data_IF_392603299477
#
_entry.id   IF_392603299477
#
_cell.length_a   1.000
_cell.length_b   1.000
_cell.length_c   1.000
_cell.angle_alpha   90.00
_cell.angle_beta   90.00
_cell.angle_gamma   90.00
#
_symmetry.space_group_name_H-M   'P 1'
#
loop_
_entity.id
_entity.type
_entity.pdbx_description
1 polymer ?
#
# COMPACT_ATOMS: atom_id res chain seq x y z
N UNK A 1 -2.24 14.27 42.00
CA UNK A 1 -0.93 14.05 41.05
C UNK A 1 -0.68 12.73 40.58
N UNK A 2 -0.01 12.89 39.02
CA UNK A 2 0.11 11.54 38.40
C UNK A 2 0.43 11.54 36.98
N UNK A 3 0.80 10.59 36.64
CA UNK A 3 1.74 10.50 35.60
C UNK A 3 0.66 9.49 34.27
N UNK A 4 0.13 10.00 33.52
CA UNK A 4 -0.80 9.42 32.48
C UNK A 4 0.28 8.87 31.07
N UNK A 5 0.15 8.21 30.34
CA UNK A 5 0.95 7.49 29.09
C UNK A 5 0.35 8.54 27.92
N UNK A 6 1.39 8.62 27.34
CA UNK A 6 1.20 9.42 26.15
C UNK A 6 0.12 9.52 25.04
N UNK A 7 -0.44 10.78 24.82
CA UNK A 7 -1.66 10.79 24.11
C UNK A 7 -0.95 11.89 22.77
N UNK A 8 -1.66 11.64 21.67
CA UNK A 8 -1.41 12.54 20.44
C UNK A 8 -2.87 13.50 20.46
N UNK A 9 -3.17 14.60 21.27
CA UNK A 9 -3.94 15.42 21.46
C UNK A 9 -4.20 15.84 20.20
N UNK A 10 -3.40 16.87 19.50
CA UNK A 10 -3.60 18.09 18.67
C UNK A 10 -3.65 17.40 16.94
N UNK A 11 -2.28 16.39 16.95
CA UNK A 11 -2.61 15.42 15.56
C UNK A 11 -2.08 14.26 15.83
N UNK A 12 -2.58 13.37 15.07
CA UNK A 12 -2.42 12.39 14.81
C UNK A 12 -0.63 12.19 14.16
N UNK A 13 -0.52 13.03 13.76
CA UNK A 13 0.46 13.17 12.49
C UNK A 13 2.17 13.43 13.42
N UNK A 14 1.74 13.97 14.71
CA UNK A 14 2.87 15.08 15.42
C UNK A 14 3.46 14.07 16.48
N UNK A 15 4.44 14.39 17.36
CA UNK A 15 4.62 13.87 18.12
C UNK A 15 3.69 14.11 19.31
N UNK A 16 3.75 13.07 20.40
CA UNK A 16 3.14 14.06 21.68
C UNK A 16 3.58 14.90 22.34
N UNK A 17 3.07 16.17 22.44
CA UNK A 17 3.46 17.18 23.14
C UNK A 17 3.72 17.26 24.69
N UNK A 18 4.19 18.21 25.33
CA UNK A 18 3.77 18.24 26.77
C UNK A 18 2.45 18.75 27.04
N UNK A 19 1.79 17.84 27.46
CA UNK A 19 0.41 18.20 27.82
C UNK A 19 0.19 17.89 29.06
N UNK A 20 -0.70 19.10 29.92
CA UNK A 20 -1.46 19.18 30.91
C UNK A 20 -2.71 18.92 32.03
N UNK A 21 -3.04 17.91 32.65
CA UNK A 21 -4.63 17.72 32.96
C UNK A 21 -4.30 18.53 34.32
N UNK A 22 -4.87 19.66 34.15
CA UNK A 22 -5.91 20.36 35.00
C UNK A 22 -7.29 20.55 35.67
N UNK A 23 -7.25 20.79 36.97
CA UNK A 23 -9.00 20.71 37.07
C UNK A 23 -9.26 22.25 36.60
N UNK A 24 -10.56 21.97 35.94
CA UNK A 24 -11.38 23.10 35.52
C UNK A 24 -11.87 24.08 36.42
N UNK A 25 -11.33 24.21 37.65
CA UNK A 25 -11.83 25.40 38.48
C UNK A 25 -10.53 26.38 38.24
N UNK A 26 -9.09 25.48 38.11
CA UNK A 26 -7.79 26.19 37.59
C UNK A 26 -7.54 26.88 36.53
N UNK A 27 -8.33 26.51 35.41
CA UNK A 27 -7.79 26.21 33.78
C UNK A 27 -9.79 26.84 33.26
N UNK A 28 -10.32 27.80 33.15
CA UNK A 28 -11.50 27.96 32.60
C UNK A 28 -11.51 28.22 30.65
N UNK A 29 -11.90 26.96 30.79
CA UNK A 29 -11.72 26.93 29.07
C UNK A 29 -13.74 27.23 28.87
N UNK A 30 -13.98 28.37 28.17
CA UNK A 30 -15.05 28.72 27.56
C UNK A 30 -15.81 27.18 26.67
N UNK A 31 -15.44 26.48 26.41
CA UNK A 31 -15.94 25.33 25.94
C UNK A 31 -15.90 23.83 26.89
N UNK A 32 -16.63 22.98 26.81
CA UNK A 32 -16.58 21.77 27.37
C UNK A 32 -16.70 20.58 26.61
N UNK A 33 -16.08 19.55 26.02
CA UNK A 33 -16.60 18.58 25.51
C UNK A 33 -16.98 17.54 26.54
N UNK A 34 -18.52 16.75 25.15
CA UNK A 34 -19.15 15.78 26.03
C UNK A 34 -19.17 14.70 25.37
N UNK A 35 -18.23 13.52 25.75
CA UNK A 35 -18.29 12.34 25.08
C UNK A 35 -19.53 11.34 25.06
N UNK A 36 -20.21 11.36 24.44
CA UNK A 36 -21.62 10.21 24.31
C UNK A 36 -21.35 9.25 24.06
N UNK A 37 -21.62 8.18 24.20
CA UNK A 37 -21.46 6.81 23.85
C UNK A 37 -23.09 5.99 23.56
N UNK A 38 -23.22 5.88 22.20
CA UNK A 38 -24.48 5.42 21.50
C UNK A 38 -24.80 4.66 20.35
N UNK A 39 -25.25 3.60 20.90
CA UNK A 39 -25.86 3.17 18.63
C UNK A 39 -26.56 4.11 17.83
N UNK A 40 -26.63 4.86 18.53
CA UNK A 40 -27.78 5.72 16.96
C UNK A 40 -27.09 6.77 16.34
N UNK A 41 -28.11 6.97 15.31
CA UNK A 41 -26.90 8.04 14.21
C UNK A 41 -27.29 9.24 15.17
N UNK A 42 -26.17 10.08 14.79
CA UNK A 42 -25.98 11.07 15.34
C UNK A 42 -26.91 12.45 15.14
N UNK A 43 -27.82 12.61 14.84
CA UNK A 43 -28.65 13.59 14.56
C UNK A 43 -29.85 13.18 15.86
N UNK A 44 -30.08 11.94 16.00
CA UNK A 44 -31.05 11.39 17.03
C UNK A 44 -30.33 11.75 18.35
N UNK A 45 -29.21 11.46 18.91
CA UNK A 45 -28.21 11.72 20.13
C UNK A 45 -28.14 12.99 20.07
N UNK A 46 -27.63 14.23 19.35
CA UNK A 46 -27.78 15.44 19.37
C UNK A 46 -28.85 16.01 19.53
N UNK A 47 -30.10 15.62 19.22
CA UNK A 47 -31.34 16.04 19.64
C UNK A 47 -31.80 15.61 21.13
N UNK A 48 -31.58 14.46 22.04
CA UNK A 48 -31.60 14.02 23.14
C UNK A 48 -30.53 14.94 23.98
N UNK A 49 -29.64 15.01 23.65
CA UNK A 49 -28.56 15.83 24.27
C UNK A 49 -28.69 17.11 24.27
N UNK A 50 -29.42 17.52 23.18
CA UNK A 50 -29.85 19.33 23.51
C UNK A 50 -31.19 19.44 24.06
N UNK A 51 -31.96 18.84 24.13
CA UNK A 51 -32.94 18.37 25.39
C UNK A 51 -32.94 18.40 26.34
N UNK A 52 -31.76 17.15 26.97
CA UNK A 52 -31.48 17.73 28.21
C UNK A 52 -30.92 19.04 28.68
N UNK A 53 -29.77 19.36 28.06
CA UNK A 53 -29.24 20.62 27.86
C UNK A 53 -30.41 21.63 28.36
N UNK A 54 -31.25 22.31 27.35
CA UNK A 54 -32.16 23.06 27.53
C UNK A 54 -32.87 22.77 28.89
N UNK A 55 -32.82 21.78 29.34
CA UNK A 55 -33.73 21.82 31.20
C UNK A 55 -32.38 22.24 32.18
N UNK A 56 -30.77 22.17 32.01
CA UNK A 56 -30.16 22.48 32.72
C UNK A 56 -30.32 24.48 32.57
N UNK A 57 -29.86 24.53 31.20
CA UNK A 57 -29.78 25.58 30.91
C UNK A 57 -30.13 26.04 29.74
N UNK A 58 -31.21 27.09 28.98
CA UNK A 58 -31.64 27.50 27.78
C UNK A 58 -30.24 28.13 27.16
N UNK A 59 -29.80 29.00 27.08
CA UNK A 59 -28.38 29.36 26.84
C UNK A 59 -27.05 28.57 26.07
N UNK A 60 -27.30 27.23 26.79
CA UNK A 60 -25.62 26.38 25.85
C UNK A 60 -26.35 25.57 24.27
N UNK A 61 -25.99 26.22 23.66
CA UNK A 61 -25.86 25.49 22.31
C UNK A 61 -24.72 24.35 22.15
N UNK A 62 -24.86 23.27 21.21
CA UNK A 62 -23.91 22.14 21.16
C UNK A 62 -23.40 23.52 19.65
N UNK A 63 -22.03 23.62 20.01
CA UNK A 63 -21.30 24.15 18.73
C UNK A 63 -20.76 23.52 17.18
N UNK A 64 -20.54 22.00 17.61
CA UNK A 64 -20.02 20.97 16.78
C UNK A 64 -20.43 20.15 16.80
N UNK A 65 -21.85 19.16 16.74
CA UNK A 65 -22.37 18.22 16.60
C UNK A 65 -20.95 16.80 15.59
N UNK A 66 -20.50 16.07 16.31
CA UNK A 66 -19.37 15.11 15.36
C UNK A 66 -19.49 13.82 15.81
N UNK A 67 -19.51 12.78 15.31
CA UNK A 67 -19.10 11.31 15.55
C UNK A 67 -18.05 11.30 15.69
N UNK A 68 -17.19 10.32 16.46
CA UNK A 68 -16.03 9.87 16.44
C UNK A 68 -15.50 9.29 15.18
N UNK A 69 -16.16 8.89 14.53
CA UNK A 69 -15.59 8.28 12.95
C UNK A 69 -15.48 10.21 12.03
N UNK A 70 -16.53 10.59 12.58
CA UNK A 70 -16.37 12.03 11.77
C UNK A 70 -14.89 12.78 11.83
N UNK A 71 -14.67 12.82 13.47
CA UNK A 71 -13.54 13.24 13.65
C UNK A 71 -12.62 12.24 13.14
N UNK A 72 -12.28 11.48 13.43
CA UNK A 72 -11.21 10.68 12.74
C UNK A 72 -11.04 10.47 11.24
N UNK A 73 -11.96 11.01 10.54
CA UNK A 73 -12.39 10.69 8.95
C UNK A 73 -11.32 12.36 8.81
N UNK A 74 -12.01 13.17 9.69
CA UNK A 74 -11.40 14.14 9.43
C UNK A 74 -9.67 14.93 9.77
N UNK A 75 -9.62 13.50 10.56
CA UNK A 75 -7.67 13.84 11.08
C UNK A 75 -7.41 13.19 9.81
N UNK A 76 -8.02 11.79 9.15
CA UNK A 76 -6.90 10.79 8.50
C UNK A 76 -7.20 11.48 7.15
N UNK A 77 -8.38 12.23 6.81
CA UNK A 77 -8.92 12.31 5.14
C UNK A 77 -7.56 12.62 4.34
N UNK A 78 -6.60 13.43 4.20
CA UNK A 78 -5.55 13.82 3.74
C UNK A 78 -4.97 12.77 3.70
N UNK A 79 -4.49 11.87 4.46
CA UNK A 79 -3.37 10.87 4.83
C UNK A 79 -3.93 9.77 4.09
N UNK A 80 -5.34 9.39 3.68
CA UNK A 80 -6.30 8.03 2.62
C UNK A 80 -5.82 9.15 1.26
N UNK A 81 -6.65 10.09 0.65
CA UNK A 81 -6.26 10.73 0.06
C UNK A 81 -5.00 10.30 -1.15
N UNK A 82 -3.89 10.67 -0.24
CA UNK A 82 -2.51 10.58 -0.71
C UNK A 82 -2.37 8.95 -1.03
N UNK A 83 -2.71 7.68 0.44
CA UNK A 83 -2.61 6.76 0.01
C UNK A 83 -3.32 6.37 -1.11
N UNK A 84 -4.92 6.63 -1.70
CA UNK A 84 -5.10 6.45 -2.89
C UNK A 84 -4.32 6.38 -3.64
N UNK A 85 -4.53 7.83 -3.93
CA UNK A 85 -3.23 8.11 -4.97
C UNK A 85 -1.74 7.66 -5.28
N UNK A 86 -0.95 7.20 -4.37
CA UNK A 86 -0.50 6.41 -4.21
C UNK A 86 -0.45 5.17 -4.63
N UNK A 87 -1.58 4.12 -4.22
CA UNK A 87 -2.11 3.29 -4.68
C UNK A 87 -2.05 2.80 -5.88
N UNK A 88 -2.83 3.80 -6.47
CA UNK A 88 -2.89 3.84 -8.37
C UNK A 88 -1.78 4.09 -9.01
N UNK A 89 -1.35 5.19 -8.37
CA UNK A 89 0.37 4.79 -9.14
C UNK A 89 1.35 3.56 -8.91
N UNK A 90 0.90 3.33 -7.49
CA UNK A 90 1.89 1.92 -7.65
C UNK A 90 1.25 0.58 -8.76
N UNK A 91 -0.36 0.41 -8.79
CA UNK A 91 -1.06 -0.51 -9.50
C UNK A 91 -0.51 0.06 -11.34
N UNK A 92 -0.44 1.38 -11.59
CA UNK A 92 -0.68 1.84 -12.94
C UNK A 92 1.06 1.33 -13.38
N UNK A 93 1.91 1.37 -12.16
CA UNK A 93 3.22 0.88 -12.53
C UNK A 93 3.60 -0.45 -12.49
N UNK A 94 2.83 -1.12 -11.52
CA UNK A 94 2.75 -2.59 -11.77
C UNK A 94 2.57 -3.24 -13.19
N UNK A 95 1.42 -2.81 -13.53
CA UNK A 95 0.62 -3.41 -15.10
C UNK A 95 1.93 -2.79 -16.12
N UNK A 96 2.28 -1.64 -16.01
CA UNK A 96 3.31 -1.14 -16.96
C UNK A 96 4.41 -2.17 -16.67
N UNK A 97 5.03 -2.47 -15.67
CA UNK A 97 6.24 -3.53 -15.77
C UNK A 97 5.68 -4.85 -15.86
N UNK A 98 4.61 -5.32 -15.73
CA UNK A 98 4.12 -6.16 -16.19
C UNK A 98 3.97 -6.48 -17.40
N UNK A 99 4.05 -5.60 -18.06
CA UNK A 99 3.76 -5.13 -19.74
C UNK A 99 4.75 -5.53 -20.40
N UNK A 100 5.93 -4.52 -19.83
CA UNK A 100 7.34 -4.76 -20.03
C UNK A 100 8.19 -5.97 -20.43
N UNK A 101 7.81 -6.50 -18.87
CA UNK A 101 8.50 -8.12 -19.11
C UNK A 101 7.73 -8.98 -20.00
N UNK A 102 6.81 -8.55 -19.92
CA UNK A 102 5.61 -9.47 -21.25
C UNK A 102 6.37 -9.38 -22.78
N UNK A 103 6.67 -7.90 -22.62
CA UNK A 103 7.19 -7.76 -24.13
C UNK A 103 8.32 -8.16 -24.52
N UNK A 104 9.17 -8.10 -23.46
CA UNK A 104 10.85 -7.79 -23.35
C UNK A 104 10.68 -9.91 -23.78
N UNK A 105 10.35 -10.72 -23.01
CA UNK A 105 10.19 -11.81 -23.04
C UNK A 105 9.70 -12.76 -23.99
N UNK A 106 8.51 -12.57 -24.63
CA UNK A 106 8.07 -12.53 -25.73
C UNK A 106 8.82 -12.38 -26.95
N UNK A 107 9.80 -11.09 -27.08
CA UNK A 107 10.31 -10.79 -28.27
C UNK A 107 11.35 -11.92 -28.29
N UNK A 108 12.37 -12.02 -26.85
CA UNK A 108 13.16 -13.57 -26.77
C UNK A 108 12.36 -14.63 -27.14
N UNK A 109 11.94 -14.88 -26.79
CA UNK A 109 10.76 -15.83 -27.54
C UNK A 109 11.15 -16.03 -28.42
N UNK A 110 10.33 -15.12 -29.32
CA UNK A 110 10.36 -14.85 -31.22
C UNK A 110 11.51 -15.07 -31.80
N UNK A 111 12.77 -14.42 -31.04
CA UNK A 111 14.13 -14.38 -31.82
C UNK A 111 14.75 -15.88 -31.44
N UNK A 112 14.16 -16.62 -30.67
CA UNK A 112 14.81 -18.03 -30.01
C UNK A 112 13.63 -19.11 -30.43
N UNK A 113 12.83 -18.87 -31.38
CA UNK A 113 11.83 -19.85 -31.75
C UNK A 113 12.58 -21.21 -32.59
N UNK A 114 13.50 -20.87 -33.60
CA UNK A 114 14.27 -21.79 -34.31
C UNK A 114 15.02 -22.52 -33.38
N UNK A 115 15.86 -21.92 -32.25
CA UNK A 115 16.71 -22.81 -31.58
C UNK A 115 15.62 -24.03 -30.63
N UNK A 116 14.50 -23.09 -30.48
CA UNK A 116 13.75 -23.97 -29.76
C UNK A 116 13.06 -24.79 -29.82
N UNK A 117 12.68 -24.82 -31.52
CA UNK A 117 12.30 -25.87 -32.32
C UNK A 117 13.13 -26.91 -32.63
N UNK A 118 14.12 -26.98 -32.74
CA UNK A 118 15.59 -28.12 -33.00
C UNK A 118 15.65 -28.83 -31.90
N UNK A 119 15.68 -27.84 -30.09
CA UNK A 119 15.53 -28.67 -29.05
C UNK A 119 14.44 -29.32 -29.19
N UNK A 120 13.45 -29.22 -29.17
CA UNK A 120 12.03 -29.84 -29.02
C UNK A 120 12.32 -30.99 -30.42
N UNK A 121 12.87 -30.70 -31.35
CA UNK A 121 12.69 -31.52 -32.46
C UNK A 121 13.75 -33.06 -31.97
N UNK A 122 14.97 -32.50 -31.07
CA UNK A 122 15.96 -33.30 -30.21
C UNK A 122 15.32 -33.98 -29.29
N UNK A 123 14.00 -34.06 -28.81
CA UNK A 123 13.40 -34.39 -27.28
C UNK A 123 13.50 -33.86 -26.47
N UNK A 124 13.67 -32.41 -26.70
CA UNK A 124 13.36 -31.67 -24.70
C UNK A 124 12.22 -32.08 -24.76
N UNK A 125 12.09 -31.47 -23.34
CA UNK A 125 10.92 -32.09 -22.80
C UNK A 125 9.78 -30.18 -22.88
N UNK A 126 8.67 -29.84 -22.67
CA UNK A 126 8.00 -28.39 -22.62
C UNK A 126 8.88 -28.10 -21.18
N UNK A 127 8.75 -28.40 -20.06
CA UNK A 127 9.17 -28.49 -19.17
C UNK A 127 10.54 -27.40 -19.15
N UNK A 128 11.76 -28.02 -19.84
CA UNK A 128 12.90 -27.52 -20.22
C UNK A 128 12.91 -26.01 -20.95
N UNK A 129 11.92 -26.08 -21.57
CA UNK A 129 12.11 -24.89 -22.47
C UNK A 129 11.21 -23.75 -21.89
N UNK A 130 10.39 -24.30 -20.63
CA UNK A 130 9.51 -23.35 -19.77
C UNK A 130 10.64 -22.81 -19.10
N UNK A 131 11.43 -23.38 -18.57
CA UNK A 131 12.70 -23.34 -17.27
C UNK A 131 13.34 -22.19 -17.51
N UNK A 132 13.96 -22.22 -19.05
CA UNK A 132 14.95 -22.10 -19.79
C UNK A 132 14.08 -20.19 -19.69
N UNK A 133 12.64 -20.23 -20.47
CA UNK A 133 12.13 -18.97 -20.67
C UNK A 133 11.85 -18.19 -19.69
N UNK A 134 11.91 -18.83 -18.52
CA UNK A 134 10.94 -18.53 -16.90
C UNK A 134 12.43 -17.93 -16.42
N UNK A 135 13.50 -18.42 -16.05
CA UNK A 135 15.10 -18.18 -15.81
C UNK A 135 15.75 -17.16 -16.55
N UNK A 136 15.63 -16.83 -17.86
CA UNK A 136 16.00 -15.41 -18.91
C UNK A 136 15.39 -14.35 -18.44
N UNK A 137 14.18 -14.83 -17.96
CA UNK A 137 13.25 -13.17 -17.60
C UNK A 137 13.33 -12.93 -16.46
N UNK A 138 13.13 -13.94 -15.53
CA UNK A 138 13.40 -13.80 -14.49
C UNK A 138 14.77 -13.21 -13.46
N UNK A 139 16.23 -13.09 -14.45
CA UNK A 139 17.33 -13.38 -14.23
C UNK A 139 17.27 -11.43 -13.77
N UNK A 140 16.53 -10.60 -15.28
CA UNK A 140 17.14 -9.24 -15.29
C UNK A 140 15.48 -9.01 -13.59
N UNK A 141 14.64 -9.39 -13.65
CA UNK A 141 13.58 -9.05 -12.50
C UNK A 141 14.51 -9.07 -11.09
N UNK A 142 15.48 -10.33 -10.96
CA UNK A 142 15.85 -10.62 -9.50
C UNK A 142 16.76 -9.72 -9.44
N UNK A 143 17.59 -9.11 -10.52
CA UNK A 143 18.55 -7.96 -10.14
C UNK A 143 17.61 -6.62 -10.11
N UNK A 144 16.85 -6.05 -10.46
CA UNK A 144 16.08 -5.23 -10.23
C UNK A 144 15.52 -4.88 -8.84
N UNK A 145 15.35 -5.96 -8.44
CA UNK A 145 14.47 -6.58 -7.05
C UNK A 145 15.45 -6.02 -6.12
N UNK A 146 17.02 -6.82 -6.23
CA UNK A 146 18.32 -6.53 -5.36
C UNK A 146 18.72 -4.95 -5.51
N UNK A 147 18.66 -4.09 -6.84
CA UNK A 147 18.53 -2.50 -6.40
C UNK A 147 17.86 -1.84 -6.05
N UNK A 148 16.49 -2.63 -6.14
CA UNK A 148 15.08 -1.40 -5.51
C UNK A 148 15.01 -1.93 -3.92
N UNK A 149 15.78 -2.23 -3.50
CA UNK A 149 15.62 -3.17 -2.14
C UNK A 149 16.96 -2.17 -1.69
N UNK A 150 18.30 -2.17 -2.27
CA UNK A 150 19.37 -1.22 -1.88
C UNK A 150 19.18 0.22 -1.78
N UNK A 151 18.38 0.91 -2.94
CA UNK A 151 17.76 2.16 -3.27
C UNK A 151 16.48 2.21 -2.12
N UNK A 152 15.90 1.34 -2.00
CA UNK A 152 14.99 1.93 -0.63
C UNK A 152 15.66 1.71 0.50
N UNK A 153 16.41 1.55 1.05
CA UNK A 153 16.99 1.63 2.37
C UNK A 153 18.02 2.62 2.60
N UNK A 154 18.45 3.01 0.97
CA UNK A 154 19.31 4.30 1.01
C UNK A 154 18.56 5.54 1.03
N UNK A 155 17.72 5.43 0.04
CA UNK A 155 16.20 6.51 0.30
C UNK A 155 15.80 6.51 1.71
N UNK A 156 14.90 5.70 2.00
CA UNK A 156 14.20 5.39 3.40
C UNK A 156 15.37 6.01 4.53
N UNK A 157 16.42 5.95 4.86
CA UNK A 157 17.99 6.72 5.19
C UNK A 157 18.12 8.10 5.25
N UNK A 158 17.77 8.52 4.21
CA UNK A 158 17.76 10.12 4.35
C UNK A 158 16.68 10.46 4.20
N UNK A 159 15.62 9.82 4.21
CA UNK A 159 14.03 10.92 4.31
C UNK A 159 13.90 10.27 5.77
N UNK A 160 13.92 9.05 6.47
CA UNK A 160 14.05 9.20 7.92
C UNK A 160 14.75 10.36 8.78
N UNK A 161 16.07 10.92 8.09
CA UNK A 161 16.33 12.26 8.78
C UNK A 161 15.50 13.22 8.59
N UNK A 162 14.24 13.13 7.99
CA UNK A 162 13.42 14.32 7.63
C UNK A 162 11.85 14.30 7.94
N UNK A 163 11.77 12.53 8.73
CA UNK A 163 10.30 12.15 9.20
C UNK A 163 10.70 11.64 10.45
N UNK A 164 10.30 12.50 11.13
CA UNK A 164 10.28 11.75 12.35
C UNK A 164 9.00 10.89 12.90
N UNK A 165 9.36 9.90 13.41
CA UNK A 165 8.51 8.43 13.86
C UNK A 165 7.87 7.83 13.19
N UNK A 166 8.22 8.08 11.75
CA UNK A 166 7.55 6.67 10.73
C UNK A 166 8.88 5.54 10.74
N UNK A 167 8.69 4.83 10.95
CA UNK A 167 9.42 2.90 10.94
C UNK A 167 9.38 3.16 9.86
N UNK A 168 10.49 3.53 9.07
CA UNK A 168 11.32 3.73 7.48
C UNK A 168 11.50 1.73 7.07
N UNK A 169 11.46 0.90 7.61
CA UNK A 169 12.27 0.01 8.01
C UNK A 169 11.37 -0.99 8.87
N UNK A 170 9.81 -1.53 7.85
CA UNK A 170 9.33 -2.67 8.56
C UNK A 170 9.58 -3.55 7.48
N UNK A 171 10.49 -4.61 7.84
CA UNK A 171 10.90 -5.62 7.12
C UNK A 171 9.48 -6.30 6.71
N UNK A 172 8.55 -6.57 7.44
CA UNK A 172 7.13 -6.77 6.83
C UNK A 172 6.37 -6.27 5.84
N UNK A 173 6.55 -5.14 5.47
CA UNK A 173 6.14 -4.56 4.30
C UNK A 173 7.37 -4.22 3.38
N UNK A 174 8.52 -4.67 3.49
CA UNK A 174 9.77 -4.85 2.56
C UNK A 174 9.52 -6.18 2.22
N UNK A 175 9.05 -7.20 2.65
CA UNK A 175 8.69 -8.57 1.94
C UNK A 175 7.69 -8.90 1.53
N UNK A 176 6.63 -8.29 1.83
CA UNK A 176 5.23 -8.15 1.20
C UNK A 176 5.85 -7.56 -0.02
N UNK A 177 6.32 -6.17 -0.63
CA UNK A 177 6.22 -5.67 -1.58
C UNK A 177 7.10 -6.38 -2.53
N UNK A 178 8.35 -6.95 -1.88
CA UNK A 178 9.56 -7.66 -2.72
C UNK A 178 8.50 -9.07 -3.17
N UNK A 179 7.88 -10.06 -2.26
CA UNK A 179 7.09 -11.20 -2.92
C UNK A 179 5.77 -10.70 -3.90
N UNK A 180 4.98 -9.32 -3.84
CA UNK A 180 4.25 -9.54 -4.89
C UNK A 180 4.99 -9.31 -5.86
N UNK A 181 5.51 -8.02 -6.09
CA UNK A 181 6.40 -7.63 -7.35
C UNK A 181 7.23 -9.35 -7.79
N UNK A 182 7.93 -9.85 -7.03
CA UNK A 182 8.06 -11.36 -7.56
C UNK A 182 7.21 -12.37 -8.20
N UNK A 183 5.89 -12.26 -7.31
CA UNK A 183 5.13 -13.13 -7.87
C UNK A 183 4.04 -12.27 -9.31
N UNK A 184 4.31 -11.09 -9.46
CA UNK A 184 3.44 -10.38 -10.48
C UNK A 184 4.36 -10.22 -11.85
N UNK A 185 5.58 -10.51 -11.63
CA UNK A 185 7.05 -10.74 -12.56
C UNK A 185 6.90 -12.17 -13.13
N UNK A 186 6.61 -12.93 -12.35
CA UNK A 186 6.25 -14.40 -12.36
C UNK A 186 5.08 -14.58 -13.39
N UNK A 187 4.19 -14.41 -12.94
CA UNK A 187 3.03 -14.40 -13.96
C UNK A 187 2.95 -13.93 -15.22
N UNK A 188 3.91 -12.74 -15.53
CA UNK A 188 4.02 -12.11 -16.53
C UNK A 188 4.88 -12.75 -17.36
N UNK A 189 6.00 -13.53 -16.89
CA UNK A 189 7.05 -14.54 -17.58
C UNK A 189 6.20 -15.80 -17.82
N UNK A 190 5.07 -16.46 -17.18
CA UNK A 190 4.50 -17.11 -17.25
C UNK A 190 4.16 -17.66 -18.63
N UNK A 191 2.93 -16.16 -18.85
CA UNK A 191 1.97 -16.50 -20.30
C UNK A 191 3.02 -16.79 -21.33
N UNK A 192 4.32 -16.08 -21.61
CA UNK A 192 4.84 -16.11 -23.00
C UNK A 192 5.60 -17.54 -22.50
N UNK A 193 5.92 -17.89 -21.71
CA UNK A 193 6.80 -19.26 -21.48
C UNK A 193 5.94 -20.20 -21.88
N UNK A 194 4.69 -20.50 -22.11
CA UNK A 194 3.89 -21.35 -21.92
C UNK A 194 3.63 -21.14 -23.81
N UNK A 195 3.24 -19.80 -24.23
CA UNK A 195 3.05 -19.55 -25.61
C UNK A 195 3.93 -20.15 -25.63
N UNK A 196 5.81 -20.55 -25.61
CA UNK A 196 7.03 -20.71 -26.41
C UNK A 196 6.79 -22.45 -26.19
N UNK A 197 6.18 -23.12 -25.35
CA UNK A 197 5.94 -24.43 -25.33
C UNK A 197 4.80 -24.98 -26.04
N UNK A 198 3.59 -24.49 -26.38
CA UNK A 198 3.17 -24.83 -27.13
C UNK A 198 3.36 -24.72 -28.62
N UNK A 199 3.88 -23.50 -28.98
CA UNK A 199 4.40 -23.50 -30.69
C UNK A 199 4.91 -24.88 -31.13
N UNK A 200 3.85 -25.58 -32.23
CA UNK A 200 4.08 -26.88 -33.07
C UNK A 200 5.55 -26.63 -33.64
N UNK A 201 6.15 -27.69 -33.33
CA UNK A 201 7.37 -27.87 -33.82
C UNK A 201 7.65 -27.55 -35.65
N UNK A 202 6.62 -28.52 -35.98
CA UNK A 202 6.22 -28.45 -37.15
C UNK A 202 6.24 -27.01 -38.12
N UNK A 203 5.61 -26.24 -37.32
CA UNK A 203 5.40 -24.77 -37.96
C UNK A 203 6.32 -23.64 -37.50
N UNK A 204 7.11 -23.84 -36.54
CA UNK A 204 8.56 -23.14 -35.95
C UNK A 204 9.86 -23.68 -37.30
N UNK A 205 9.54 -24.82 -37.94
CA UNK A 205 10.70 -25.60 -39.17
C UNK A 205 9.74 -25.09 -40.58
N UNK A 206 8.86 -24.44 -40.53
CA UNK A 206 8.12 -24.21 -41.75
C UNK A 206 8.20 -22.58 -42.10
N UNK A 207 8.50 -21.85 -41.23
CA UNK A 207 8.78 -20.46 -41.53
C UNK A 207 10.15 -19.87 -42.19
N UNK A 208 11.17 -21.03 -42.65
CA UNK A 208 11.75 -20.03 -43.69
C UNK A 208 11.04 -20.09 -45.11
#
# INVERSE_FOLDING_TARGET
>A
VGIVGDVRSIRVAEAPGMEFYLPWAQENFPFVNVTVRSNLKVDAVTKLVQSALTKVNPGLAIAVPQSMDGVVAQALGQARLMMWLLGIFAGVALLLASIGIYGAVAYTVEQRTGEIGVRMALGAQTRDVLRLVVNQGMKPVLIGLAIGIVSAFALGRLIASQLYDVSAHNPALLAGSTLLLAMTALIACLLPARRAAYVDPIQALRTE
#
